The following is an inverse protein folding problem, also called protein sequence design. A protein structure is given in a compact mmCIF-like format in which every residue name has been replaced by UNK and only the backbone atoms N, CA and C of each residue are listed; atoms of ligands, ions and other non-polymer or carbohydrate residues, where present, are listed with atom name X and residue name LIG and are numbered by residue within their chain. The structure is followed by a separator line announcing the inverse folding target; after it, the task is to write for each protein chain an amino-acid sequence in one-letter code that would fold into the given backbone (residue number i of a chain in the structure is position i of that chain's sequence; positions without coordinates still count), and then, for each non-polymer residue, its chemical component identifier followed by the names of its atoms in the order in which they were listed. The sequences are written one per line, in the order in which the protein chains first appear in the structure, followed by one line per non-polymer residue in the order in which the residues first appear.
data_IF_061713932100
#
_entry.id   IF_061713932100
#
_cell.length_a   1.000
_cell.length_b   1.000
_cell.length_c   1.000
_cell.angle_alpha   90.00
_cell.angle_beta   90.00
_cell.angle_gamma   90.00
#
_symmetry.space_group_name_H-M   'P 1'
#
loop_
_entity.id
_entity.type
_entity.pdbx_description
1 polymer ?
#
# COMPACT_ATOMS: atom_id res chain seq x y z
N UNK A 1 8.51 16.67 10.43
CA UNK A 1 8.67 17.92 9.81
C UNK A 1 9.84 18.99 9.74
N UNK A 2 9.51 19.31 11.03
CA UNK A 2 11.01 20.47 11.74
C UNK A 2 12.44 19.82 11.26
N UNK A 3 12.47 18.78 11.15
CA UNK A 3 14.24 18.22 10.68
C UNK A 3 14.24 18.77 9.10
N UNK A 4 13.38 18.43 8.15
CA UNK A 4 13.42 19.08 6.77
C UNK A 4 12.97 20.57 7.12
N UNK A 5 12.78 21.41 7.53
CA UNK A 5 12.02 22.83 8.12
C UNK A 5 14.09 22.93 8.35
N UNK A 6 14.03 22.74 9.36
CA UNK A 6 15.53 23.06 9.76
C UNK A 6 16.30 23.20 8.68
N UNK A 7 16.49 22.09 8.47
CA UNK A 7 17.43 22.11 6.68
C UNK A 7 17.26 22.66 5.50
N UNK A 8 15.89 22.97 5.78
CA UNK A 8 15.64 24.08 4.36
C UNK A 8 15.28 22.64 3.32
N UNK A 9 15.01 21.55 3.43
CA UNK A 9 15.00 21.03 2.68
C UNK A 9 13.12 20.41 2.02
N UNK A 10 12.88 20.82 0.41
CA UNK A 10 12.08 20.41 -0.06
C UNK A 10 11.67 19.40 0.07
N UNK A 11 10.57 18.65 0.30
CA UNK A 11 9.74 16.90 0.78
C UNK A 11 8.68 17.47 -0.02
N UNK A 12 8.02 15.89 -0.77
CA UNK A 12 6.09 16.11 -1.19
C UNK A 12 6.24 14.65 -0.59
N UNK A 13 4.85 14.39 -0.32
CA UNK A 13 4.52 12.87 -0.29
C UNK A 13 4.85 12.03 -1.85
N UNK A 14 5.32 11.27 -1.52
CA UNK A 14 5.51 10.02 -2.63
C UNK A 14 4.69 9.64 -3.68
N UNK A 15 3.06 9.51 -3.49
CA UNK A 15 2.13 9.17 -4.02
C UNK A 15 1.22 9.91 -4.42
N UNK A 16 0.97 10.65 -5.78
CA UNK A 16 0.26 11.21 -6.06
C UNK A 16 -1.43 10.82 -5.97
N UNK A 17 -1.45 9.69 -7.08
CA UNK A 17 -2.64 8.98 -7.36
C UNK A 17 -2.69 7.96 -6.83
N UNK A 18 -3.89 7.15 -6.55
CA UNK A 18 -3.87 5.69 -6.12
C UNK A 18 -5.45 5.79 -6.10
N UNK A 19 -5.65 4.25 -5.34
CA UNK A 19 -7.06 3.70 -5.29
C UNK A 19 -7.86 3.69 -4.03
N UNK A 20 -7.17 4.70 -3.43
CA UNK A 20 -8.19 5.08 -2.12
C UNK A 20 -7.26 5.33 -0.46
N UNK A 21 -6.05 4.78 -0.48
CA UNK A 21 -5.38 4.48 0.23
C UNK A 21 -4.43 5.91 1.25
N UNK A 22 -3.72 6.75 0.44
CA UNK A 22 -2.23 6.99 0.65
C UNK A 22 -2.66 8.29 -0.38
N UNK A 23 -3.18 8.62 -1.63
CA UNK A 23 -2.70 9.46 -2.29
C UNK A 23 -3.68 10.90 -2.26
N UNK A 24 -3.04 11.71 -2.78
CA UNK A 24 -3.49 13.29 -2.55
C UNK A 24 -5.27 13.16 -3.46
N UNK A 25 -4.77 12.23 -4.73
CA UNK A 25 -6.45 12.16 -5.51
C UNK A 25 -6.61 10.64 -5.26
N UNK A 26 -7.66 9.96 -4.97
CA UNK A 26 -7.45 8.92 -5.19
C UNK A 26 -8.85 8.41 -6.21
N UNK A 27 -9.03 7.53 -7.05
CA UNK A 27 -10.37 6.58 -7.61
C UNK A 27 -11.53 6.68 -6.64
N UNK A 28 -12.78 7.32 -7.54
CA UNK A 28 -13.60 7.21 -6.53
C UNK A 28 -13.96 5.51 -5.92
N UNK A 29 -14.26 5.54 -4.60
CA UNK A 29 -14.67 4.04 -4.28
C UNK A 29 -16.01 3.81 -4.85
N UNK A 30 -16.64 4.51 -5.90
CA UNK A 30 -17.43 3.54 -6.67
C UNK A 30 -17.60 3.74 -7.93
N UNK A 31 -16.04 4.30 -8.18
CA UNK A 31 -15.58 4.32 -9.50
C UNK A 31 -15.80 2.54 -9.95
N UNK A 32 -15.81 2.35 -11.26
CA UNK A 32 -15.29 0.90 -12.33
C UNK A 32 -14.69 0.06 -11.47
N UNK A 33 -13.65 0.28 -11.62
CA UNK A 33 -11.84 -0.02 -11.43
C UNK A 33 -11.87 -0.31 -9.68
N UNK A 34 -12.64 0.46 -8.63
CA UNK A 34 -12.46 0.02 -7.16
C UNK A 34 -13.80 -0.75 -7.18
N UNK A 35 -15.11 -0.97 -8.28
CA UNK A 35 -15.59 -1.80 -7.83
C UNK A 35 -15.49 -3.13 -8.23
N UNK A 36 -14.98 -3.46 -9.20
CA UNK A 36 -14.07 -4.65 -9.78
C UNK A 36 -13.28 -5.19 -9.09
N UNK A 37 -12.19 -4.62 -8.56
CA UNK A 37 -11.07 -5.07 -7.48
C UNK A 37 -11.75 -5.30 -5.89
N UNK A 38 -12.41 -5.03 -5.55
CA UNK A 38 -13.15 -4.63 -3.74
C UNK A 38 -12.98 -5.99 -3.74
N UNK A 39 -13.50 -7.20 -4.27
CA UNK A 39 -13.08 -8.34 -3.54
C UNK A 39 -11.72 -8.79 -3.28
N UNK A 40 -11.56 -8.76 -4.07
CA UNK A 40 -9.54 -9.21 -4.18
C UNK A 40 -9.32 -7.98 -3.52
N UNK A 41 -8.75 -6.85 -3.22
CA UNK A 41 -8.57 -5.77 -2.18
C UNK A 41 -8.86 -6.68 -0.82
N UNK A 42 -10.05 -6.91 -0.46
CA UNK A 42 -10.68 -7.27 0.58
C UNK A 42 -9.68 -8.48 1.22
N UNK A 43 -9.69 -9.21 0.17
CA UNK A 43 -8.41 -10.85 0.20
C UNK A 43 -7.18 -10.61 0.46
N UNK A 44 -6.54 -9.10 0.23
CA UNK A 44 -4.93 -8.76 0.21
C UNK A 44 -5.40 -8.09 1.60
N UNK A 45 -5.97 -7.63 1.93
CA UNK A 45 -6.51 -6.91 3.72
C UNK A 45 -5.64 -7.79 4.33
N UNK A 46 -7.16 -9.14 4.32
CA UNK A 46 -6.90 -10.35 5.50
C UNK A 46 -5.61 -10.90 5.19
N UNK A 47 -4.83 -11.26 4.00
CA UNK A 47 -4.19 -11.82 4.34
C UNK A 47 -3.00 -11.18 4.27
N UNK A 48 -2.79 -9.51 4.64
CA UNK A 48 -1.36 -9.19 4.84
C UNK A 48 -0.69 -9.05 3.77
N UNK A 49 -1.30 -9.25 2.49
CA UNK A 49 -0.36 -9.18 1.16
C UNK A 49 0.19 -8.65 0.76
N UNK A 50 0.05 -6.66 1.31
CA UNK A 50 1.01 -5.68 1.25
C UNK A 50 1.41 -5.47 2.01
N UNK A 51 2.64 -4.69 2.32
CA UNK A 51 3.41 -4.42 3.19
C UNK A 51 3.06 -3.00 4.44
N UNK A 52 1.87 -2.34 3.52
CA UNK A 52 1.11 -0.82 4.17
C UNK A 52 -0.78 -1.73 3.96
N UNK A 53 -1.21 -0.41 4.53
CA UNK A 53 -2.83 -0.79 4.65
C UNK A 53 -3.13 -2.02 4.84
N UNK A 54 -2.55 -2.90 5.60
CA UNK A 54 -2.84 -4.26 6.22
C UNK A 54 -3.50 -4.08 7.37
N UNK A 55 -4.55 -4.45 8.33
CA UNK A 55 -5.38 -4.63 9.44
C UNK A 55 -4.40 -6.15 10.08
N UNK A 56 -4.81 -6.34 11.16
CA UNK A 56 -4.62 -7.28 12.19
C UNK A 56 -5.74 -8.52 11.70
N UNK A 57 -4.66 -9.41 11.56
CA UNK A 57 -5.47 -10.42 11.26
C UNK A 57 -4.85 -11.89 12.23
N UNK A 58 -5.46 -12.70 12.83
CA UNK A 58 -5.14 -13.67 13.75
C UNK A 58 -4.79 -14.72 13.29
N UNK A 59 -6.14 -15.22 11.97
CA UNK A 59 -5.39 -16.01 10.85
C UNK A 59 -3.88 -15.98 10.55
N UNK A 60 -3.28 -14.64 10.06
CA UNK A 60 -2.21 -14.47 9.81
C UNK A 60 -0.90 -14.61 10.88
N UNK A 61 -1.55 -13.91 12.33
CA UNK A 61 -0.73 -14.06 13.03
C UNK A 61 -0.56 -15.53 13.57
N UNK A 62 -1.57 -16.28 13.69
CA UNK A 62 -1.50 -18.05 14.52
C UNK A 62 -0.53 -18.90 13.21
N UNK A 63 -0.46 -18.78 12.33
CA UNK A 63 0.55 -18.43 11.06
C UNK A 63 1.41 -18.47 11.18
N UNK A 64 2.19 -17.38 11.66
CA UNK A 64 3.28 -16.66 11.62
C UNK A 64 3.98 -16.47 12.36
N UNK A 65 3.44 -16.20 13.83
CA UNK A 65 4.28 -16.13 15.28
C UNK A 65 5.33 -17.46 15.85
N UNK A 66 4.84 -19.01 15.17
CA UNK A 66 5.44 -20.02 15.33
C UNK A 66 6.77 -20.26 14.57
N UNK A 67 6.52 -19.37 13.33
CA UNK A 67 7.23 -19.61 12.17
C UNK A 67 8.71 -18.70 12.79
N UNK A 68 8.37 -17.51 12.93
CA UNK A 68 9.02 -16.17 13.71
C UNK A 68 9.60 -16.96 15.17
N UNK A 69 9.10 -17.42 15.85
CA UNK A 69 9.48 -18.06 16.97
C UNK A 69 10.57 -18.86 17.07
N UNK A 70 10.39 -20.06 15.91
CA UNK A 70 11.50 -21.19 15.57
C UNK A 70 12.67 -20.29 14.65
N UNK A 71 12.62 -19.44 14.19
CA UNK A 71 13.38 -18.57 13.15
C UNK A 71 15.07 -17.52 14.51
N UNK A 72 13.79 -17.18 15.20
CA UNK A 72 14.61 -16.65 16.15
C UNK A 72 15.57 -17.34 17.22
N UNK A 73 14.82 -18.98 17.33
CA UNK A 73 16.00 -20.00 18.37
C UNK A 73 16.66 -20.29 17.59
N UNK A 74 16.51 -21.03 15.88
CA UNK A 74 17.57 -21.10 15.41
C UNK A 74 18.65 -20.24 14.74
N UNK A 75 18.49 -18.98 14.50
CA UNK A 75 18.94 -18.60 13.74
C UNK A 75 19.18 -16.73 14.65
N UNK A 76 19.19 -16.79 16.05
CA UNK A 76 19.23 -15.07 16.58
C UNK A 76 19.50 -13.61 16.51
N UNK A 77 20.35 -14.23 14.71
CA UNK A 77 21.10 -13.23 14.17
C UNK A 77 20.35 -13.04 13.23
N UNK A 78 18.88 -13.54 12.98
CA UNK A 78 18.06 -13.33 11.56
C UNK A 78 17.73 -11.46 11.64
N UNK A 79 17.54 -10.87 12.88
CA UNK A 79 17.40 -9.97 13.48
C UNK A 79 17.69 -8.74 13.11
N UNK A 80 19.28 -9.14 12.88
CA UNK A 80 20.45 -8.09 12.45
C UNK A 80 20.49 -8.21 10.74
N UNK A 81 20.21 -8.94 10.18
CA UNK A 81 19.89 -9.17 8.72
C UNK A 81 20.15 -7.82 8.03
N UNK A 82 20.41 -7.45 6.75
CA UNK A 82 20.22 -6.12 5.76
C UNK A 82 18.79 -6.21 5.34
N UNK A 83 17.49 -5.19 6.04
CA UNK A 83 17.86 -4.00 6.36
C UNK A 83 17.71 -4.24 7.80
N UNK A 84 19.04 -3.27 8.18
CA UNK A 84 18.81 -3.70 9.48
C UNK A 84 17.65 -2.64 10.92
N UNK A 85 17.52 -2.06 10.10
CA UNK A 85 16.04 -1.47 10.65
C UNK A 85 14.74 -2.41 10.77
N UNK A 86 14.65 -3.84 10.28
CA UNK A 86 13.96 -4.90 10.39
C UNK A 86 14.13 -5.92 11.25
N UNK A 87 13.31 -6.02 12.09
CA UNK A 87 13.22 -7.50 12.77
C UNK A 87 12.85 -8.76 12.02
N UNK A 88 13.08 -9.99 12.37
CA UNK A 88 12.80 -11.46 12.14
C UNK A 88 11.51 -11.43 11.66
N UNK A 89 10.36 -10.90 12.01
CA UNK A 89 9.17 -10.64 12.02
C UNK A 89 9.22 -9.71 10.01
N UNK A 90 9.46 -8.91 10.02
CA UNK A 90 9.39 -7.59 8.67
C UNK A 90 10.25 -8.64 7.71
N UNK A 91 11.27 -9.80 8.14
CA UNK A 91 11.85 -10.12 7.03
C UNK A 91 10.85 -11.28 6.42
N UNK A 92 10.52 -11.96 7.48
CA UNK A 92 9.51 -13.10 7.41
C UNK A 92 8.16 -12.97 6.64
N UNK A 93 7.49 -11.67 7.12
CA UNK A 93 6.27 -11.19 6.44
C UNK A 93 6.61 -10.72 4.88
N UNK A 94 7.96 -10.16 4.33
CA UNK A 94 8.22 -9.59 3.28
C UNK A 94 8.67 -10.79 2.53
N UNK A 95 9.16 -11.51 2.85
CA UNK A 95 9.39 -13.31 1.95
C UNK A 95 8.56 -13.35 1.26
N UNK A 96 7.40 -14.05 2.98
CA UNK A 96 6.33 -14.90 2.41
C UNK A 96 5.07 -14.57 2.27
N UNK A 97 4.93 -13.28 2.79
CA UNK A 97 3.06 -12.87 2.50
C UNK A 97 3.20 -11.79 1.19
N UNK A 98 4.77 -11.01 1.30
CA UNK A 98 4.07 -9.68 0.07
C UNK A 98 5.11 -10.00 -1.02
N UNK A 99 5.70 -11.08 -1.08
CA UNK A 99 6.56 -11.36 -2.22
C UNK A 99 6.09 -12.77 -2.53
N UNK A 100 6.34 -13.98 -2.12
CA UNK A 100 6.09 -15.69 -2.35
C UNK A 100 4.22 -15.50 -2.79
N UNK A 101 3.74 -15.32 -1.43
CA UNK A 101 2.29 -15.82 -1.33
C UNK A 101 1.24 -14.78 -2.23
N UNK A 102 1.93 -13.26 -2.53
CA UNK A 102 0.95 -12.42 -2.66
C UNK A 102 1.94 -12.35 -4.87
N UNK A 103 2.67 -13.02 -5.17
CA UNK A 103 2.95 -13.34 -6.62
C UNK A 103 2.40 -14.66 -7.09
N UNK A 104 1.98 -15.45 -5.98
CA UNK A 104 1.24 -16.64 -6.42
C UNK A 104 -0.25 -16.27 -6.99
N UNK A 105 -0.96 -15.17 -6.37
CA UNK A 105 -2.32 -14.57 -6.33
C UNK A 105 -2.05 -13.73 -7.90
N UNK A 106 -1.68 -13.17 -8.37
CA UNK A 106 -1.35 -12.18 -9.57
C UNK A 106 -2.45 -12.37 -10.67
N UNK A 107 -2.08 -13.79 -10.86
CA UNK A 107 -2.97 -14.07 -12.16
C UNK A 107 -4.37 -14.74 -11.92
N UNK A 108 -4.99 -14.95 -10.54
CA UNK A 108 -5.98 -14.75 -10.00
C UNK A 108 -6.28 -12.90 -10.16
N UNK A 109 -5.97 -12.03 -9.58
CA UNK A 109 -6.17 -10.63 -9.59
C UNK A 109 -6.30 -10.36 -11.50
N UNK A 110 -5.44 -10.86 -12.30
CA UNK A 110 -5.69 -10.80 -13.92
C UNK A 110 -7.32 -11.45 -14.44
N UNK A 111 -7.30 -12.56 -13.27
CA UNK A 111 -8.82 -12.87 -14.25
C UNK A 111 -9.97 -12.10 -13.94
N UNK A 112 -9.80 -11.20 -13.26
CA UNK A 112 -10.80 -10.14 -13.13
C UNK A 112 -11.33 -9.13 -13.53
N UNK A 113 -10.26 -9.35 -15.16
CA UNK A 113 -10.29 -8.79 -16.25
C UNK A 113 -10.51 -9.92 -17.82
N UNK A 114 -10.56 -10.88 -17.21
CA UNK A 114 -10.94 -12.20 -18.20
C UNK A 114 -12.15 -11.47 -19.27
N UNK A 115 -12.18 -11.81 -20.83
CA UNK A 115 -12.90 -11.73 -21.25
C UNK A 115 -13.39 -10.05 -21.88
N UNK A 116 -12.62 -9.26 -20.78
CA UNK A 116 -13.39 -7.99 -21.24
C UNK A 116 -12.56 -7.39 -22.38
N UNK A 117 -13.81 -6.27 -22.81
CA UNK A 117 -13.44 -5.85 -24.15
C UNK A 117 -12.34 -4.21 -23.58
N UNK A 118 -11.91 -4.38 -25.10
CA UNK A 118 -11.34 -2.76 -25.34
C UNK A 118 -11.90 -1.53 -24.36
N UNK A 119 -13.44 -1.58 -25.09
CA UNK A 119 -14.00 -0.57 -24.79
C UNK A 119 -14.62 -0.72 -22.74
N UNK A 120 -14.92 -1.85 -22.64
CA UNK A 120 -14.80 -2.10 -20.98
C UNK A 120 -13.40 -1.79 -20.21
N UNK A 121 -12.31 -1.97 -20.53
CA UNK A 121 -11.05 -1.72 -20.48
C UNK A 121 -11.02 -0.17 -20.15
N UNK A 122 -10.93 0.45 -21.42
CA UNK A 122 -10.87 2.70 -21.36
C UNK A 122 -12.32 2.77 -20.27
N UNK A 123 -13.69 2.06 -20.03
CA UNK A 123 -14.47 2.26 -18.81
C UNK A 123 -13.67 2.30 -17.45
N UNK A 124 -12.79 1.28 -17.23
CA UNK A 124 -11.73 0.91 -15.99
C UNK A 124 -10.91 2.26 -16.31
N UNK A 125 -10.14 2.37 -17.23
CA UNK A 125 -9.31 3.46 -17.12
C UNK A 125 -9.55 4.36 -16.63
N UNK A 126 -11.07 4.95 -17.53
CA UNK A 126 -11.33 6.51 -17.34
C UNK A 126 -11.31 6.35 -15.72
N UNK A 127 -11.75 5.63 -14.78
CA UNK A 127 -11.71 5.64 -13.37
C UNK A 127 -10.67 6.92 -12.60
N UNK A 128 -9.39 6.58 -13.47
CA UNK A 128 -8.18 7.02 -13.07
C UNK A 128 -8.21 8.74 -13.76
N UNK A 129 -9.47 9.07 -14.72
CA UNK A 129 -9.31 10.60 -15.36
C UNK A 129 -9.55 11.51 -14.13
N UNK A 130 -8.72 12.61 -14.30
CA UNK A 130 -8.96 13.65 -12.86
C UNK A 130 -10.32 14.13 -12.60
N UNK A 131 -10.74 14.28 -13.36
CA UNK A 131 -12.44 14.69 -12.89
C UNK A 131 -13.59 13.76 -12.39
N UNK A 132 -12.53 12.03 -12.88
CA UNK A 132 -13.23 10.94 -12.08
C UNK A 132 -12.75 10.54 -10.83
N UNK A 133 -11.75 11.39 -10.34
CA UNK A 133 -10.86 11.44 -8.98
C UNK A 133 -11.33 12.19 -8.42
N UNK A 134 -11.23 11.47 -6.58
CA UNK A 134 -11.58 12.09 -5.42
C UNK A 134 -10.26 13.09 -4.69
N UNK A 135 -10.57 14.50 -4.45
CA UNK A 135 -9.31 14.77 -3.21
C UNK A 135 -9.63 14.13 -2.05
N UNK A 136 -8.36 14.18 -1.17
CA UNK A 136 -8.21 13.53 -0.02
C UNK A 136 -7.62 15.19 0.93
N UNK A 137 -9.06 15.75 1.08
CA UNK A 137 -9.15 17.56 1.36
C UNK A 137 -7.98 17.73 2.75
N UNK A 138 -7.74 16.64 3.77
CA UNK A 138 -7.27 16.64 5.02
C UNK A 138 -5.45 16.54 4.80
N UNK A 139 -5.50 15.39 3.61
CA UNK A 139 -3.94 15.52 3.28
C UNK A 139 -3.63 16.51 2.73
N UNK A 140 -4.63 17.06 1.71
CA UNK A 140 -4.21 18.32 0.34
C UNK A 140 -3.94 19.19 1.24
N UNK A 141 -4.83 19.68 2.56
CA UNK A 141 -4.72 20.78 3.36
C UNK A 141 -3.62 20.75 3.91
N UNK A 142 -2.97 19.92 4.37
CA UNK A 142 -1.71 20.10 5.27
C UNK A 142 -0.31 20.29 4.45
N UNK A 143 -0.37 19.66 3.25
CA UNK A 143 0.64 19.80 2.19
C UNK A 143 0.77 21.49 1.46
N UNK A 144 -0.45 21.88 1.27
CA UNK A 144 -0.95 23.57 1.27
C UNK A 144 -0.11 24.41 2.38
N UNK A 145 -0.89 24.25 3.43
CA UNK A 145 -0.19 24.98 4.50
C UNK A 145 1.08 25.00 4.75
N UNK A 146 1.67 23.66 4.68
CA UNK A 146 3.34 23.25 4.76
C UNK A 146 4.15 24.40 3.67
N UNK A 147 3.31 24.18 2.47
CA UNK A 147 4.19 24.91 1.36
C UNK A 147 4.19 26.39 1.30
N UNK A 148 3.04 27.32 1.89
CA UNK A 148 3.23 28.53 2.93
C UNK A 148 3.95 29.18 3.58
N UNK A 149 4.39 28.43 4.35
CA UNK A 149 5.25 28.79 5.98
C UNK A 149 6.96 28.45 5.07
N UNK A 150 7.22 28.00 3.82
CA UNK A 150 8.46 27.78 3.40
C UNK A 150 8.70 28.72 2.76
N UNK A 151 7.79 29.82 2.92
CA UNK A 151 8.01 31.15 1.84
C UNK A 151 7.76 32.38 2.41
N UNK A 152 7.23 32.60 3.83
CA UNK A 152 7.16 33.25 4.62
C UNK A 152 8.72 33.76 5.40
N UNK A 153 10.03 32.77 5.35
CA UNK A 153 11.06 32.72 5.87
C UNK A 153 12.41 33.28 4.90
#
# INVERSE_FOLDING_TARGET
MKIYDKAQISWTIWLYKDIGLQGMVHTSPDSPWNKLIAPFLEKKKRLQLDSWGKYPSEEVENLMKPLIEWVDKVSPTAKDLYPTSWNTQKHLDRAILQTFLSDSLQMEFAELFRDMSFDDLELLANSFHFDQCIQRDGLNRIMSDHATVAILE
#
